data_IF_730574291662
#
_entry.id   IF_730574291662
#
_cell.length_a   1.000
_cell.length_b   1.000
_cell.length_c   1.000
_cell.angle_alpha   90.00
_cell.angle_beta   90.00
_cell.angle_gamma   90.00
#
_symmetry.space_group_name_H-M   'P 1'
#
loop_
_entity.id
_entity.type
_entity.pdbx_description
1 polymer ?
#
# COMPACT_ATOMS: atom_id res chain seq x y z
N UNK A 1 -3.00 -6.70 18.40
CA UNK A 1 -1.61 -6.68 17.72
C UNK A 1 -1.22 -8.44 17.91
N UNK A 2 -1.54 -9.42 17.16
CA UNK A 2 -1.38 -11.09 17.23
C UNK A 2 -1.43 -11.43 18.74
N UNK A 3 -2.63 -11.99 19.06
CA UNK A 3 -3.10 -13.11 19.76
C UNK A 3 -2.70 -13.78 19.36
N UNK A 4 -2.27 -15.10 20.18
CA UNK A 4 -1.92 -16.48 20.00
C UNK A 4 -3.14 -17.60 19.63
N UNK A 5 -4.26 -16.74 18.98
CA UNK A 5 -5.41 -17.45 18.09
C UNK A 5 -5.40 -17.04 16.68
N UNK A 6 -5.32 -15.55 16.58
CA UNK A 6 -5.09 -15.39 15.17
C UNK A 6 -3.64 -14.90 14.80
N UNK A 7 -3.62 -14.98 13.41
CA UNK A 7 -2.17 -14.63 12.79
C UNK A 7 -1.70 -13.01 13.10
N UNK A 8 -0.31 -13.12 12.94
CA UNK A 8 0.12 -11.45 12.91
C UNK A 8 -0.70 -11.03 11.11
N UNK A 9 -1.07 -9.77 11.55
CA UNK A 9 -1.61 -8.72 10.96
C UNK A 9 -3.23 -9.46 10.08
N UNK A 10 -3.92 -9.99 10.99
CA UNK A 10 -5.00 -10.08 11.03
C UNK A 10 -6.04 -9.33 12.39
N UNK A 11 -7.84 -9.35 11.91
CA UNK A 11 -8.29 -9.41 12.95
C UNK A 11 -9.17 -10.45 13.62
N UNK A 12 -9.58 -10.58 14.86
CA UNK A 12 -10.07 -11.57 15.54
C UNK A 12 -11.87 -11.41 15.48
N UNK A 13 -12.09 -11.81 15.27
CA UNK A 13 -13.86 -11.94 14.96
C UNK A 13 -14.59 -12.34 15.92
N UNK A 14 -15.02 -12.59 16.74
CA UNK A 14 -15.83 -13.11 17.56
C UNK A 14 -17.18 -13.75 16.95
N UNK A 15 -17.73 -14.76 16.90
CA UNK A 15 -18.85 -15.27 16.14
C UNK A 15 -19.57 -16.35 17.23
N UNK A 16 -21.13 -16.56 16.99
CA UNK A 16 -21.48 -17.43 18.31
C UNK A 16 -20.71 -18.52 18.36
N UNK A 17 -20.32 -18.94 19.40
CA UNK A 17 -19.67 -20.12 19.52
C UNK A 17 -18.51 -20.55 18.68
N UNK A 18 -17.56 -19.62 18.53
CA UNK A 18 -16.62 -19.78 17.81
C UNK A 18 -15.96 -18.07 17.19
N UNK A 19 -15.02 -18.20 16.83
CA UNK A 19 -14.31 -16.96 16.20
C UNK A 19 -14.02 -17.30 14.58
N UNK A 20 -13.39 -15.89 13.94
CA UNK A 20 -13.07 -16.05 12.60
C UNK A 20 -11.97 -14.76 12.48
N UNK A 21 -10.33 -15.32 11.85
CA UNK A 21 -9.53 -13.70 11.70
C UNK A 21 -9.76 -13.54 10.08
N UNK A 22 -9.48 -12.25 9.81
CA UNK A 22 -9.53 -12.07 8.64
C UNK A 22 -8.52 -10.96 8.73
N UNK A 23 -7.38 -11.19 7.44
CA UNK A 23 -6.28 -10.03 7.28
C UNK A 23 -6.69 -8.86 7.51
N UNK A 24 -5.65 -8.31 7.97
CA UNK A 24 -5.87 -6.53 7.53
C UNK A 24 -5.95 -6.16 6.47
N UNK A 25 -6.33 -5.32 6.13
CA UNK A 25 -6.45 -4.26 4.23
C UNK A 25 -4.65 -4.16 4.20
N UNK A 26 -4.28 -4.43 3.13
CA UNK A 26 -3.42 -5.14 2.56
C UNK A 26 -2.48 -6.67 2.28
N UNK A 27 -2.94 -7.22 3.02
CA UNK A 27 -2.42 -8.66 3.39
C UNK A 27 -4.09 -9.83 2.45
N UNK A 28 -3.21 -10.71 2.35
CA UNK A 28 -4.23 -11.65 2.26
C UNK A 28 -3.38 -13.16 2.34
N UNK A 29 -4.92 -13.78 2.62
CA UNK A 29 -4.28 -15.65 3.78
C UNK A 29 -3.72 -16.25 2.12
N UNK A 30 -2.80 -17.06 2.64
CA UNK A 30 -2.02 -18.16 1.72
C UNK A 30 -2.17 -19.17 1.88
N UNK A 31 -2.04 -19.54 3.27
CA UNK A 31 -2.29 -21.06 3.54
C UNK A 31 -3.80 -21.19 4.71
N UNK A 32 -3.83 -22.31 4.99
CA UNK A 32 -5.00 -22.56 6.19
C UNK A 32 -4.70 -22.43 7.31
N UNK A 33 -3.20 -22.61 7.43
CA UNK A 33 -2.10 -22.13 8.79
C UNK A 33 -3.01 -20.78 8.84
N UNK A 34 -3.40 -19.88 8.46
CA UNK A 34 -3.51 -18.43 8.85
C UNK A 34 -2.93 -17.43 8.75
N UNK A 35 -1.57 -17.69 7.60
CA UNK A 35 -0.69 -16.62 7.29
C UNK A 35 -1.20 -15.26 6.59
N UNK A 36 -0.95 -14.77 7.30
CA UNK A 36 -1.04 -13.09 6.48
C UNK A 36 0.11 -12.33 5.98
N UNK A 37 0.21 -12.77 4.55
CA UNK A 37 0.93 -12.49 3.66
C UNK A 37 0.65 -11.28 2.86
N UNK A 38 1.60 -10.19 2.60
CA UNK A 38 1.40 -8.89 2.32
C UNK A 38 0.99 -8.90 1.00
N UNK A 39 0.10 -8.41 0.29
CA UNK A 39 -0.48 -8.28 -0.96
C UNK A 39 0.15 -7.03 -1.94
N UNK A 40 1.32 -7.86 -2.41
CA UNK A 40 2.23 -6.76 -3.63
C UNK A 40 1.16 -6.56 -4.49
N UNK A 41 0.72 -5.02 -4.09
CA UNK A 41 -0.32 -3.97 -5.31
C UNK A 41 0.41 -3.73 -6.59
N UNK A 42 1.75 -4.00 -6.88
CA UNK A 42 2.25 -3.39 -7.52
C UNK A 42 2.66 -4.45 -8.88
N UNK A 43 2.48 -5.44 -8.22
CA UNK A 43 2.20 -6.87 -9.23
C UNK A 43 1.10 -7.29 -9.82
N UNK A 44 -0.14 -7.14 -8.83
CA UNK A 44 -1.35 -7.19 -9.15
C UNK A 44 -2.09 -6.32 -9.44
N UNK A 45 -1.36 -5.20 -9.46
CA UNK A 45 -2.38 -3.85 -10.50
C UNK A 45 -0.78 -3.11 -10.91
N UNK A 46 0.20 -3.55 -12.10
CA UNK A 46 0.62 -2.83 -13.00
C UNK A 46 0.56 -1.17 -13.03
N UNK A 47 -0.72 -0.95 -13.06
CA UNK A 47 -1.07 0.32 -13.35
C UNK A 47 -1.56 1.13 -12.46
N UNK A 48 -1.22 0.57 -10.83
CA UNK A 48 -2.33 1.77 -9.79
C UNK A 48 -0.60 2.57 -9.52
N UNK A 49 0.12 2.99 -9.77
CA UNK A 49 0.77 4.06 -10.17
C UNK A 49 1.14 4.93 -11.61
N UNK A 50 1.06 5.90 -12.02
CA UNK A 50 1.26 6.52 -13.13
C UNK A 50 2.34 6.05 -13.58
N UNK A 51 3.84 5.88 -12.52
CA UNK A 51 5.60 5.81 -13.06
C UNK A 51 6.27 5.11 -12.13
N UNK A 52 6.32 5.02 -10.71
CA UNK A 52 7.07 4.25 -10.32
C UNK A 52 5.72 3.76 -8.83
N UNK A 53 6.10 2.07 -8.94
CA UNK A 53 5.10 1.45 -7.74
C UNK A 53 6.43 1.22 -6.72
N UNK A 54 5.95 1.24 -5.32
CA UNK A 54 7.09 0.41 -4.49
C UNK A 54 6.00 0.14 -3.02
N UNK A 55 5.69 -1.30 -3.49
CA UNK A 55 5.54 -2.40 -2.49
C UNK A 55 6.33 -2.17 -1.11
N UNK A 56 5.73 -1.87 -0.36
CA UNK A 56 5.82 -2.06 1.18
C UNK A 56 4.34 -3.18 2.14
N UNK A 57 5.27 -3.22 3.73
CA UNK A 57 4.15 -3.86 4.32
C UNK A 57 2.94 -3.58 4.88
N UNK A 58 1.57 -4.03 4.20
CA UNK A 58 0.48 -3.74 4.49
C UNK A 58 -0.15 -2.66 3.46
N UNK A 59 0.60 -2.14 2.36
CA UNK A 59 0.40 -1.12 1.53
C UNK A 59 1.17 -0.99 0.12
N UNK A 60 1.29 0.10 -0.65
CA UNK A 60 2.00 0.31 -1.48
C UNK A 60 2.45 1.89 -1.64
N UNK A 61 3.18 2.73 -1.99
CA UNK A 61 3.09 4.03 -2.68
C UNK A 61 3.70 4.40 -3.54
N UNK A 62 2.93 5.72 -4.55
CA UNK A 62 3.94 6.24 -5.87
C UNK A 62 4.63 6.40 -5.81
N UNK A 63 6.01 6.90 -6.18
CA UNK A 63 6.82 7.86 -6.34
C UNK A 63 7.12 8.31 -8.07
N UNK A 64 7.03 9.56 -7.93
CA UNK A 64 7.52 10.13 -9.57
C UNK A 64 8.72 10.34 -9.92
N UNK A 65 9.07 10.60 -11.02
CA UNK A 65 10.62 10.45 -11.76
C UNK A 65 10.93 11.96 -11.27
N UNK A 66 12.45 12.35 -11.19
CA UNK A 66 12.82 13.75 -11.24
C UNK A 66 11.86 14.71 -11.91
N UNK A 67 11.65 15.90 -11.83
CA UNK A 67 11.29 16.97 -12.23
C UNK A 67 9.27 16.74 -12.39
N UNK A 68 9.04 15.95 -11.50
CA UNK A 68 7.40 15.52 -11.27
C UNK A 68 7.30 15.52 -9.25
N UNK A 69 6.06 16.36 -9.33
CA UNK A 69 5.69 15.94 -8.00
C UNK A 69 4.38 14.89 -8.00
N UNK A 70 3.71 13.75 -7.25
CA UNK A 70 2.56 13.39 -6.70
C UNK A 70 1.82 14.19 -6.36
N UNK A 71 0.40 13.77 -7.08
CA UNK A 71 -1.21 14.08 -7.08
C UNK A 71 -1.31 13.98 -5.48
N UNK A 72 -2.24 14.68 -5.24
CA UNK A 72 -3.56 14.36 -3.67
C UNK A 72 -3.87 12.98 -4.17
N UNK A 73 -3.63 12.40 -5.41
CA UNK A 73 -4.82 11.29 -5.46
C UNK A 73 -3.61 9.96 -5.06
N UNK A 74 -2.48 10.25 -4.67
CA UNK A 74 -1.15 9.46 -4.55
C UNK A 74 -0.86 8.79 -5.30
N UNK A 75 -1.61 8.75 -7.48
CA UNK A 75 -1.31 7.72 -7.89
C UNK A 75 -0.56 8.26 -9.22
N UNK A 76 -0.69 9.43 -9.75
CA UNK A 76 -0.66 10.21 -10.71
C UNK A 76 0.40 11.36 -10.13
N UNK A 77 0.64 11.68 -11.43
CA UNK A 77 2.44 12.64 -11.42
C UNK A 77 2.09 13.80 -11.92
N UNK A 78 2.11 15.61 -11.95
CA UNK A 78 2.14 16.12 -12.61
C UNK A 78 3.88 16.84 -13.04
N UNK A 79 4.30 17.08 -14.02
CA UNK A 79 5.61 17.88 -14.25
C UNK A 79 5.41 19.12 -13.45
N UNK A 80 6.63 19.38 -12.49
CA UNK A 80 6.98 20.53 -11.94
C UNK A 80 7.93 21.42 -13.19
N UNK A 81 7.24 22.14 -13.59
CA UNK A 81 8.41 22.92 -14.53
C UNK A 81 9.23 23.71 -13.60
N UNK A 82 10.23 23.11 -14.23
CA UNK A 82 11.37 23.90 -13.62
C UNK A 82 12.01 25.53 -13.34
N UNK A 83 10.92 25.82 -14.59
CA UNK A 83 11.17 27.53 -14.72
C UNK A 83 10.87 28.67 -13.48
N UNK A 84 10.21 27.83 -12.51
CA UNK A 84 9.90 28.59 -11.50
C UNK A 84 10.96 28.70 -10.42
N UNK A 85 11.77 27.83 -10.35
CA UNK A 85 13.06 27.70 -9.55
C UNK A 85 14.24 29.13 -10.20
N UNK A 86 14.20 29.43 -11.28
CA UNK A 86 14.88 30.80 -11.53
C UNK A 86 14.09 31.87 -11.50
N UNK A 87 12.87 31.79 -11.03
CA UNK A 87 12.32 33.54 -11.05
C UNK A 87 12.07 34.17 -9.55
N UNK A 88 12.38 32.86 -8.65
CA UNK A 88 12.53 33.54 -7.00
C UNK A 88 14.15 33.64 -6.82
N UNK A 89 15.03 33.41 -7.10
CA UNK A 89 16.44 33.51 -6.89
C UNK A 89 16.55 34.51 -7.98
N UNK A 90 15.91 35.83 -8.04
CA UNK A 90 16.47 37.18 -9.00
C UNK A 90 15.81 38.28 -7.90
#
# INVERSE_FOLDING_TARGET
>A
KGSSICPINSECRNTPGSYVCDCTSGYKMVNERGICEDINECELSPNICEQKCINIQGSYYCLCKEGYRLNSDKQTCRGEDFVFINIFYI
#
